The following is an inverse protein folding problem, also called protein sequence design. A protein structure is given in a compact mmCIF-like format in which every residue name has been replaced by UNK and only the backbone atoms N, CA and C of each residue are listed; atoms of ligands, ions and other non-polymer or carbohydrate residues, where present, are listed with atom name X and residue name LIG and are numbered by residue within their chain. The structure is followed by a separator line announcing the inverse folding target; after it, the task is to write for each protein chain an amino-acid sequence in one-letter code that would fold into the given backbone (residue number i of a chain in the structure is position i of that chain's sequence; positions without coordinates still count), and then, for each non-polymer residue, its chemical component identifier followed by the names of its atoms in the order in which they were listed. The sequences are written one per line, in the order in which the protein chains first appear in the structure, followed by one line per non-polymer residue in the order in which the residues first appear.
data_IF_922743849402
#
_entry.id   IF_922743849402
#
_cell.length_a   1.000
_cell.length_b   1.000
_cell.length_c   1.000
_cell.angle_alpha   90.00
_cell.angle_beta   90.00
_cell.angle_gamma   90.00
#
_symmetry.space_group_name_H-M   'P 1'
#
loop_
_entity.id
_entity.type
_entity.pdbx_description
1 polymer ?
#
# COMPACT_ATOMS: atom_id res chain seq x y z
N UNK A 1 7.62 22.99 53.83
CA UNK A 1 5.87 23.02 54.78
C UNK A 1 5.19 24.33 54.48
N UNK A 2 4.30 24.77 53.90
CA UNK A 2 3.96 26.16 53.69
C UNK A 2 4.14 26.17 51.89
N UNK A 3 2.80 26.17 51.14
CA UNK A 3 1.90 25.98 51.09
C UNK A 3 1.33 27.37 50.16
N UNK A 4 1.38 27.46 49.00
CA UNK A 4 0.79 28.99 48.24
C UNK A 4 -0.67 28.43 48.33
N UNK A 5 -1.66 29.16 48.73
CA UNK A 5 -2.78 29.61 48.90
C UNK A 5 -3.28 30.13 47.49
N UNK A 6 -4.66 29.08 47.24
CA UNK A 6 -5.28 29.42 45.89
C UNK A 6 -6.11 30.67 46.30
N UNK A 7 -6.31 32.30 45.43
CA UNK A 7 -7.58 32.85 45.60
C UNK A 7 -8.01 32.93 43.93
N UNK A 8 -9.20 31.90 43.94
CA UNK A 8 -9.92 32.33 42.87
C UNK A 8 -10.41 33.78 42.62
N UNK A 9 -10.53 34.50 41.53
CA UNK A 9 -11.84 35.42 40.97
C UNK A 9 -12.27 35.01 39.91
N UNK A 10 -13.53 34.28 39.57
CA UNK A 10 -14.76 34.40 38.53
C UNK A 10 -14.94 35.81 37.86
N UNK A 11 -14.10 35.88 36.85
CA UNK A 11 -14.39 36.87 36.14
C UNK A 11 -15.29 36.55 34.70
N UNK A 12 -16.78 37.17 34.89
CA UNK A 12 -17.40 37.40 33.57
C UNK A 12 -16.90 38.50 32.32
N UNK A 13 -16.61 38.31 31.27
CA UNK A 13 -16.50 39.05 30.22
C UNK A 13 -16.76 38.72 28.78
N UNK A 14 -18.42 39.41 28.76
CA UNK A 14 -18.83 39.35 27.17
C UNK A 14 -18.13 40.09 25.86
N UNK A 15 -18.00 39.65 24.99
CA UNK A 15 -17.10 39.88 24.02
C UNK A 15 -17.32 39.10 22.83
N UNK A 16 -18.58 39.54 22.24
CA UNK A 16 -18.60 39.95 20.79
C UNK A 16 -18.06 40.39 19.86
N UNK A 17 -17.10 38.93 19.09
CA UNK A 17 -16.47 39.07 17.84
C UNK A 17 -17.53 38.50 16.56
N UNK A 18 -17.51 40.10 16.07
CA UNK A 18 -18.48 40.17 14.61
C UNK A 18 -17.66 39.06 14.04
N UNK A 19 -18.02 38.33 13.39
CA UNK A 19 -17.99 37.38 12.16
C UNK A 19 -18.74 37.71 11.34
N UNK A 20 -17.84 37.75 9.56
CA UNK A 20 -18.70 38.53 8.66
C UNK A 20 -19.31 37.50 8.07
N UNK A 21 -20.64 36.70 8.26
CA UNK A 21 -21.56 35.73 7.64
C UNK A 21 -21.84 36.36 6.03
N UNK A 22 -20.57 35.66 5.37
CA UNK A 22 -20.72 35.50 3.68
C UNK A 22 -21.72 34.40 3.96
N UNK A 23 -23.29 34.26 4.09
CA UNK A 23 -24.19 33.85 3.51
C UNK A 23 -24.22 33.30 2.23
N UNK A 24 -23.93 31.52 2.12
CA UNK A 24 -23.92 31.23 0.75
C UNK A 24 -25.21 30.69 1.17
N UNK A 25 -26.45 30.45 0.15
CA UNK A 25 -27.76 29.96 0.16
C UNK A 25 -27.59 28.78 0.41
N UNK A 26 -27.64 27.92 0.87
CA UNK A 26 -27.60 26.88 0.77
C UNK A 26 -29.09 26.17 0.44
N UNK A 27 -29.36 26.17 -1.42
CA UNK A 27 -30.29 25.64 -1.41
C UNK A 27 -30.56 24.06 -1.44
N UNK A 28 -31.27 23.81 0.25
CA UNK A 28 -32.02 22.47 0.80
C UNK A 28 -32.32 21.49 -0.17
N UNK A 29 -32.85 21.80 -1.27
CA UNK A 29 -33.33 20.84 -2.75
C UNK A 29 -32.27 20.52 -3.21
N UNK A 30 -31.10 20.60 -3.40
CA UNK A 30 -29.59 20.00 -4.39
C UNK A 30 -29.56 18.34 -3.11
N UNK A 31 -30.09 18.00 -2.52
CA UNK A 31 -30.17 16.35 -2.05
C UNK A 31 -31.46 15.93 -2.22
N UNK A 32 -31.50 14.98 -3.44
CA UNK A 32 -32.33 14.00 -3.31
C UNK A 32 -32.64 13.26 -2.47
N UNK A 33 -34.00 13.39 -2.16
CA UNK A 33 -34.34 12.68 -0.53
C UNK A 33 -33.72 11.18 -0.53
N UNK A 34 -32.90 11.25 -0.01
CA UNK A 34 -32.00 10.00 0.57
C UNK A 34 -33.22 9.13 1.48
N UNK A 35 -34.26 7.99 1.16
CA UNK A 35 -35.05 7.45 1.75
C UNK A 35 -34.34 7.41 3.58
N UNK A 36 -35.05 7.47 3.96
CA UNK A 36 -34.12 7.15 5.73
C UNK A 36 -34.44 5.77 5.78
N UNK A 37 -34.61 4.81 4.80
CA UNK A 37 -34.93 3.34 4.89
C UNK A 37 -33.22 2.76 4.17
N UNK A 38 -32.54 3.45 3.96
CA UNK A 38 -30.86 3.22 3.30
C UNK A 38 -30.07 2.80 4.78
N UNK A 39 -30.79 1.54 5.43
CA UNK A 39 -29.22 0.86 5.89
C UNK A 39 -29.10 1.25 7.38
N UNK A 40 -30.16 1.40 8.15
CA UNK A 40 -29.79 1.47 9.36
C UNK A 40 -28.82 0.40 9.85
N UNK A 41 -27.68 0.66 10.85
CA UNK A 41 -26.90 -0.68 11.57
C UNK A 41 -27.67 -1.06 12.21
N UNK A 42 -28.31 -2.68 12.09
CA UNK A 42 -28.55 -3.56 13.07
C UNK A 42 -27.77 -4.45 13.14
N UNK A 43 -27.86 -4.91 14.58
CA UNK A 43 -27.45 -5.78 15.51
C UNK A 43 -27.73 -7.35 15.21
N UNK A 44 -29.21 -7.35 14.98
CA UNK A 44 -29.41 -8.75 14.38
C UNK A 44 -29.14 -9.00 12.98
N UNK A 45 -28.50 -10.12 12.49
CA UNK A 45 -27.47 -11.01 11.43
C UNK A 45 -29.34 -11.53 10.94
N UNK A 46 -30.01 -10.61 10.75
CA UNK A 46 -30.97 -11.43 9.95
C UNK A 46 -30.75 -11.38 8.08
N UNK A 47 -30.85 -13.22 8.13
CA UNK A 47 -30.38 -13.06 6.32
C UNK A 47 -28.95 -13.83 6.42
N UNK A 48 -28.02 -13.58 6.96
CA UNK A 48 -26.67 -14.19 7.06
C UNK A 48 -26.62 -15.85 6.63
N UNK A 49 -26.03 -15.54 5.89
CA UNK A 49 -25.93 -17.39 5.23
C UNK A 49 -25.00 -17.84 6.62
N UNK A 50 -25.34 -18.93 7.03
CA UNK A 50 -25.08 -19.93 8.88
C UNK A 50 -23.84 -20.89 7.75
N UNK A 51 -22.61 -20.27 8.09
CA UNK A 51 -21.40 -21.19 7.25
C UNK A 51 -20.81 -22.32 7.83
N UNK A 52 -21.09 -23.34 8.32
CA UNK A 52 -20.92 -24.18 9.36
C UNK A 52 -18.73 -24.86 8.94
N UNK A 53 -18.55 -23.75 9.80
CA UNK A 53 -17.17 -24.39 9.93
C UNK A 53 -16.50 -25.94 9.87
N UNK A 54 -16.93 -27.04 9.19
CA UNK A 54 -16.24 -28.04 9.21
C UNK A 54 -15.06 -28.69 9.12
N UNK A 55 -13.92 -27.68 8.50
CA UNK A 55 -12.67 -28.16 8.47
C UNK A 55 -11.86 -27.63 9.37
N UNK A 56 -10.59 -28.88 9.66
CA UNK A 56 -9.68 -27.92 10.95
C UNK A 56 -9.36 -27.03 11.00
N UNK A 57 -9.31 -26.22 11.74
CA UNK A 57 -8.68 -25.06 12.10
C UNK A 57 -6.96 -25.16 12.22
N UNK A 58 -5.98 -24.77 11.34
CA UNK A 58 -4.81 -25.19 10.97
C UNK A 58 -3.97 -24.60 9.83
N UNK A 59 -2.70 -24.72 9.49
CA UNK A 59 -2.35 -24.94 8.55
C UNK A 59 -2.36 -26.11 7.89
N UNK A 60 -2.78 -25.65 5.97
CA UNK A 60 -3.17 -26.56 5.31
C UNK A 60 -1.47 -27.15 4.70
N UNK A 61 -0.62 -26.77 5.19
CA UNK A 61 0.38 -27.40 4.73
C UNK A 61 0.99 -27.35 5.89
N UNK A 62 2.36 -28.39 6.07
CA UNK A 62 3.47 -28.96 6.81
C UNK A 62 3.43 -27.90 7.78
N UNK A 63 4.03 -27.40 8.74
CA UNK A 63 5.02 -26.55 9.08
C UNK A 63 6.05 -26.23 8.73
N UNK A 64 6.86 -26.00 8.43
CA UNK A 64 8.39 -25.98 8.57
C UNK A 64 9.17 -26.35 9.68
N UNK A 65 9.81 -27.26 10.19
CA UNK A 65 10.62 -27.92 11.10
C UNK A 65 11.20 -27.28 12.00
N UNK A 66 12.27 -26.09 11.43
CA UNK A 66 12.86 -25.11 12.27
C UNK A 66 11.86 -24.06 12.51
N UNK A 67 10.86 -23.97 12.58
CA UNK A 67 10.00 -22.76 12.61
C UNK A 67 10.46 -21.11 11.90
N UNK A 68 11.38 -21.02 11.29
CA UNK A 68 11.56 -19.30 11.35
C UNK A 68 10.81 -18.98 10.49
N UNK A 69 10.29 -17.57 10.73
CA UNK A 69 9.95 -16.72 9.89
C UNK A 69 9.59 -16.37 8.63
N UNK A 70 10.64 -16.58 8.24
CA UNK A 70 11.19 -16.44 6.53
C UNK A 70 10.59 -18.40 5.80
N UNK A 71 10.70 -19.02 6.64
CA UNK A 71 10.26 -20.40 5.82
C UNK A 71 8.53 -20.19 5.94
N UNK A 72 7.73 -19.52 6.97
CA UNK A 72 6.21 -19.20 6.54
C UNK A 72 6.35 -18.66 5.41
N UNK A 73 7.62 -17.15 5.16
CA UNK A 73 7.00 -16.23 4.17
C UNK A 73 7.47 -17.07 2.52
N UNK A 74 7.64 -17.95 2.68
CA UNK A 74 8.48 -18.92 1.56
C UNK A 74 6.98 -19.44 0.94
N UNK A 75 6.57 -19.78 2.20
CA UNK A 75 4.85 -20.67 1.44
C UNK A 75 4.31 -19.79 1.13
N UNK A 76 4.04 -18.74 1.21
CA UNK A 76 3.32 -17.83 0.00
C UNK A 76 3.95 -17.04 -0.88
N UNK A 77 4.92 -16.81 -0.92
CA UNK A 77 5.85 -15.82 -1.70
C UNK A 77 6.46 -16.59 -3.13
N UNK A 78 6.73 -17.84 -2.81
CA UNK A 78 8.03 -18.50 -3.59
C UNK A 78 7.70 -18.51 -5.61
N UNK A 79 6.13 -19.32 -5.49
CA UNK A 79 5.15 -19.24 -7.03
C UNK A 79 5.16 -17.51 -7.45
N UNK A 80 4.73 -16.53 -6.39
CA UNK A 80 4.93 -15.20 -6.67
C UNK A 80 6.60 -14.88 -7.50
N UNK A 81 7.41 -14.76 -6.91
CA UNK A 81 8.68 -14.49 -7.13
C UNK A 81 9.61 -15.50 -8.37
N UNK A 82 8.43 -16.46 -8.59
CA UNK A 82 8.95 -17.21 -9.66
C UNK A 82 8.42 -16.88 -10.99
N UNK A 83 6.69 -16.54 -11.09
CA UNK A 83 5.89 -16.14 -11.48
C UNK A 83 6.64 -14.44 -12.13
N UNK A 84 7.01 -13.45 -11.19
CA UNK A 84 7.44 -12.48 -11.39
C UNK A 84 8.41 -12.01 -12.45
N UNK A 85 9.95 -13.28 -11.85
CA UNK A 85 10.96 -13.35 -12.86
C UNK A 85 10.89 -13.73 -14.50
N UNK A 86 9.50 -14.55 -14.37
CA UNK A 86 9.39 -15.29 -16.10
C UNK A 86 9.19 -13.66 -16.84
N UNK A 87 7.70 -12.83 -16.15
CA UNK A 87 7.16 -11.77 -16.75
C UNK A 87 7.87 -10.81 -16.90
N UNK A 88 8.89 -10.33 -15.82
CA UNK A 88 9.22 -8.93 -15.71
C UNK A 88 10.64 -8.59 -16.87
N UNK A 89 11.04 -9.93 -17.06
CA UNK A 89 12.02 -10.28 -18.23
C UNK A 89 11.69 -9.61 -19.48
N UNK A 90 10.49 -9.95 -19.89
CA UNK A 90 9.97 -9.96 -21.21
C UNK A 90 8.98 -8.61 -21.52
N UNK A 91 8.31 -8.49 -20.58
CA UNK A 91 7.48 -7.37 -20.74
C UNK A 91 7.65 -6.03 -20.86
N UNK A 92 8.32 -5.84 -19.83
CA UNK A 92 8.57 -4.15 -19.69
C UNK A 92 9.10 -3.29 -19.94
N UNK A 93 10.75 -4.05 -21.02
CA UNK A 93 11.43 -3.11 -21.83
C UNK A 93 11.15 -3.38 -23.38
N UNK A 94 9.70 -4.24 -23.86
CA UNK A 94 9.01 -3.98 -24.83
C UNK A 94 7.90 -2.68 -24.66
N UNK A 95 7.23 -2.75 -23.68
CA UNK A 95 6.30 -1.36 -23.75
C UNK A 95 6.92 -0.09 -23.33
N UNK A 96 8.62 0.16 -22.59
CA UNK A 96 8.55 1.18 -22.55
C UNK A 96 9.56 1.74 -23.91
N UNK A 97 10.18 0.63 -24.67
CA UNK A 97 11.00 0.82 -25.86
C UNK A 97 10.03 1.49 -27.03
N UNK A 98 8.79 0.74 -26.71
CA UNK A 98 7.51 1.31 -27.56
C UNK A 98 7.42 2.67 -27.56
N UNK A 99 7.15 2.96 -25.75
CA UNK A 99 6.62 4.00 -25.70
C UNK A 99 6.92 5.52 -25.89
N UNK A 100 8.50 6.02 -26.41
CA UNK A 100 9.05 7.00 -26.80
C UNK A 100 9.83 7.80 -25.85
N UNK A 101 10.10 7.17 -24.82
CA UNK A 101 10.16 7.88 -23.35
C UNK A 101 11.60 8.72 -23.97
N UNK A 102 11.62 10.01 -23.32
CA UNK A 102 12.90 10.65 -23.62
C UNK A 102 13.97 9.69 -22.89
N UNK A 103 15.74 9.81 -23.59
CA UNK A 103 16.92 9.30 -23.04
C UNK A 103 17.34 9.38 -21.71
N UNK A 104 17.12 10.35 -21.38
CA UNK A 104 17.39 11.11 -20.25
C UNK A 104 16.19 10.47 -18.72
N UNK A 105 15.21 9.74 -19.03
CA UNK A 105 14.45 9.61 -18.07
C UNK A 105 14.89 8.45 -17.30
N UNK A 106 14.88 8.36 -15.89
CA UNK A 106 15.58 7.22 -14.92
C UNK A 106 14.67 5.82 -15.48
N UNK A 107 13.57 6.03 -15.94
CA UNK A 107 13.03 4.59 -16.45
C UNK A 107 13.74 3.64 -17.65
N UNK A 108 14.57 4.72 -18.28
CA UNK A 108 15.37 3.96 -19.46
C UNK A 108 16.52 3.13 -19.00
N UNK A 109 16.92 3.25 -17.31
CA UNK A 109 18.16 2.50 -17.11
C UNK A 109 17.79 0.98 -16.57
N UNK A 110 16.57 0.90 -16.93
CA UNK A 110 15.42 -0.23 -16.54
C UNK A 110 16.74 -1.31 -17.08
N UNK A 111 16.82 -2.58 -16.09
CA UNK A 111 17.29 -3.84 -15.99
C UNK A 111 16.72 -4.85 -15.73
N UNK A 112 16.60 -6.43 -16.34
CA UNK A 112 16.18 -6.73 -16.06
C UNK A 112 16.21 -7.63 -14.69
N UNK A 113 14.90 -7.90 -14.21
CA UNK A 113 14.45 -8.38 -12.93
C UNK A 113 15.14 -9.46 -12.08
N UNK A 114 16.02 -10.14 -11.69
CA UNK A 114 16.39 -11.53 -11.33
C UNK A 114 15.64 -11.99 -9.63
N UNK A 115 15.37 -13.13 -9.61
CA UNK A 115 14.54 -13.58 -8.35
C UNK A 115 15.35 -13.25 -7.36
N UNK A 116 17.01 -13.23 -7.23
CA UNK A 116 17.59 -12.88 -5.43
C UNK A 116 16.65 -10.89 -5.85
N UNK A 117 17.40 -10.47 -6.45
CA UNK A 117 16.98 -8.90 -6.76
C UNK A 117 15.65 -8.72 -6.19
N UNK A 118 14.81 -9.54 -6.68
CA UNK A 118 12.97 -9.33 -6.36
C UNK A 118 13.05 -9.42 -4.75
N UNK A 119 13.86 -10.35 -4.29
CA UNK A 119 13.63 -10.59 -2.95
C UNK A 119 13.95 -9.61 -2.14
N UNK A 120 15.37 -9.22 -2.63
CA UNK A 120 16.21 -8.04 -1.76
C UNK A 120 15.23 -7.08 -2.07
N UNK A 121 14.49 -6.60 -2.97
CA UNK A 121 13.59 -5.61 -2.90
C UNK A 121 12.52 -5.64 -2.28
N UNK A 122 11.74 -7.12 -1.60
CA UNK A 122 10.95 -7.20 -1.05
C UNK A 122 10.98 -7.09 0.55
N UNK A 123 12.05 -7.75 0.32
CA UNK A 123 12.87 -7.64 2.15
C UNK A 123 13.20 -5.96 2.44
N UNK A 124 13.79 -5.14 1.51
CA UNK A 124 13.85 -3.80 2.27
C UNK A 124 11.96 -3.13 1.95
N UNK A 125 11.36 -3.73 1.45
CA UNK A 125 10.23 -3.14 1.06
C UNK A 125 9.30 -3.29 2.40
N UNK A 126 9.16 -4.54 3.02
CA UNK A 126 8.77 -5.09 4.05
C UNK A 126 9.34 -4.48 5.11
N UNK A 127 10.76 -4.08 5.07
CA UNK A 127 11.46 -3.18 6.33
C UNK A 127 11.13 -1.61 6.28
N UNK A 128 10.77 -1.55 5.40
CA UNK A 128 9.89 0.01 5.39
C UNK A 128 8.53 0.22 5.91
N UNK A 129 7.66 -0.80 5.68
CA UNK A 129 6.43 -1.06 6.48
C UNK A 129 6.61 -1.45 8.10
N UNK A 130 8.06 -1.64 8.27
CA UNK A 130 8.39 -1.61 9.84
C UNK A 130 9.06 -0.35 10.30
N UNK A 131 9.69 0.43 9.74
CA UNK A 131 10.27 1.77 10.04
C UNK A 131 9.57 2.56 8.78
N UNK A 132 8.81 3.53 8.92
CA UNK A 132 8.02 4.36 8.13
C UNK A 132 8.94 5.58 8.10
N UNK A 133 9.61 6.00 7.49
CA UNK A 133 10.25 8.09 7.03
C UNK A 133 8.73 8.67 6.69
N UNK A 134 9.28 9.65 6.70
CA UNK A 134 8.93 10.98 5.59
C UNK A 134 8.80 10.99 4.48
N UNK A 135 10.27 10.68 3.75
CA UNK A 135 10.55 10.57 2.66
C UNK A 135 11.16 8.82 2.27
N UNK A 136 10.78 8.72 0.99
CA UNK A 136 11.50 7.18 0.40
C UNK A 136 12.99 7.30 0.23
N UNK A 137 13.78 8.69 0.00
CA UNK A 137 14.91 9.07 -0.22
C UNK A 137 15.74 8.88 1.04
N UNK A 138 14.70 8.62 2.75
CA UNK A 138 15.74 9.31 3.83
C UNK A 138 15.78 7.68 4.16
N UNK A 139 15.35 6.42 3.41
CA UNK A 139 15.86 5.18 3.61
C UNK A 139 17.43 5.24 3.44
N UNK A 140 17.79 5.82 2.32
CA UNK A 140 19.27 5.81 1.98
C UNK A 140 20.04 6.73 2.10
N UNK A 141 19.34 7.83 3.14
CA UNK A 141 20.68 9.28 3.56
C UNK A 141 21.53 8.68 4.57
N UNK A 142 22.59 9.19 4.33
CA UNK A 142 23.80 8.93 5.41
C UNK A 142 23.94 10.09 6.56
N UNK A 143 23.37 10.39 6.63
CA UNK A 143 23.13 11.44 7.86
C UNK A 143 22.87 10.84 9.05
N UNK A 144 23.24 11.12 10.62
CA UNK A 144 23.72 10.17 11.59
C UNK A 144 21.57 10.04 11.85
N UNK A 145 21.09 10.70 12.11
CA UNK A 145 19.18 10.56 11.72
C UNK A 145 18.96 9.49 10.76
N UNK A 146 19.38 9.00 10.01
CA UNK A 146 18.59 8.26 8.85
C UNK A 146 19.38 7.50 7.87
N UNK A 147 21.03 7.00 8.85
CA UNK A 147 21.41 6.40 8.09
C UNK A 147 21.24 5.04 8.04
N UNK A 148 20.20 4.52 7.48
CA UNK A 148 20.07 2.76 7.29
C UNK A 148 20.78 2.00 6.10
N UNK A 149 21.97 1.72 7.38
CA UNK A 149 23.39 0.91 6.15
C UNK A 149 22.44 -0.29 5.60
N UNK A 150 21.30 -0.43 6.02
CA UNK A 150 20.93 -1.83 5.46
C UNK A 150 20.30 -1.66 4.03
N UNK A 151 19.59 -0.47 3.28
CA UNK A 151 19.32 -0.20 2.20
C UNK A 151 19.87 -0.08 1.25
N UNK A 152 21.09 0.79 1.71
CA UNK A 152 22.36 1.30 1.10
C UNK A 152 23.14 0.19 0.74
N UNK A 153 23.70 -0.95 1.44
CA UNK A 153 24.39 -1.93 1.45
C UNK A 153 23.73 -2.77 0.32
N UNK A 154 22.33 -3.03 0.66
CA UNK A 154 21.56 -4.70 -0.47
C UNK A 154 21.04 -3.69 -1.76
N UNK A 155 20.78 -2.31 -2.33
CA UNK A 155 19.85 -1.79 -3.42
C UNK A 155 20.41 -0.52 -3.70
N UNK A 156 20.66 -0.03 -4.62
CA UNK A 156 20.32 1.53 -4.35
C UNK A 156 19.27 2.19 -4.63
N UNK A 157 18.90 3.21 -3.97
CA UNK A 157 17.81 3.89 -4.34
C UNK A 157 17.32 4.11 -5.45
N UNK A 158 17.41 4.38 -6.59
CA UNK A 158 17.46 4.29 -8.24
C UNK A 158 17.09 3.20 -8.56
N UNK A 159 17.61 2.61 -8.33
CA UNK A 159 16.95 1.12 -8.47
C UNK A 159 16.26 0.12 -7.67
N UNK A 160 15.96 0.73 -6.56
CA UNK A 160 14.75 0.57 -6.00
C UNK A 160 13.33 0.92 -6.43
N UNK A 161 13.42 2.30 -6.55
CA UNK A 161 12.56 3.44 -6.99
C UNK A 161 12.15 2.76 -8.45
N UNK A 162 13.07 2.12 -9.43
CA UNK A 162 13.12 2.11 -10.89
C UNK A 162 11.84 0.31 -10.95
N UNK A 163 12.23 -0.33 -9.99
CA UNK A 163 11.70 -1.74 -9.67
C UNK A 163 10.27 -1.13 -9.22
N UNK A 164 9.88 -0.71 -8.17
CA UNK A 164 8.74 0.08 -7.58
C UNK A 164 7.71 0.53 -8.57
N UNK A 165 8.58 1.19 -9.42
CA UNK A 165 7.66 2.25 -10.75
C UNK A 165 7.18 0.55 -11.61
N UNK A 166 7.68 -0.19 -12.12
CA UNK A 166 8.62 -1.14 -13.06
C UNK A 166 7.30 -2.23 -12.33
N UNK A 167 6.73 -2.66 -10.93
CA UNK A 167 6.26 -4.02 -10.85
C UNK A 167 5.31 -4.14 -11.29
N UNK A 168 4.86 -5.15 -12.58
CA UNK A 168 3.33 -5.55 -13.08
C UNK A 168 3.47 -7.27 -13.16
N UNK A 169 2.38 -7.31 -12.77
CA UNK A 169 1.41 -8.76 -12.44
C UNK A 169 1.50 -9.25 -14.18
N UNK A 170 1.09 -8.77 -14.79
CA UNK A 170 0.38 -9.32 -15.91
C UNK A 170 0.41 -7.50 -17.04
N UNK A 171 0.19 -8.15 -18.49
CA UNK A 171 0.56 -6.99 -19.52
C UNK A 171 -0.59 -5.85 -19.36
N UNK A 172 -0.28 -4.83 -20.22
CA UNK A 172 -1.24 -3.87 -19.94
C UNK A 172 -2.19 -4.75 -21.65
N UNK A 173 -3.07 -4.32 -21.30
CA UNK A 173 -4.25 -4.82 -23.01
C UNK A 173 -4.20 -3.57 -23.82
N UNK A 174 -3.93 -4.79 -25.03
CA UNK A 174 -3.72 -3.61 -26.65
C UNK A 174 -4.69 -2.67 -26.62
N UNK A 175 -4.77 -1.47 -27.19
CA UNK A 175 -5.92 -0.87 -27.57
C UNK A 175 -6.96 -1.55 -28.06
N UNK A 176 -8.56 -1.01 -27.87
CA UNK A 176 -9.30 -2.07 -27.89
C UNK A 176 -9.43 -3.50 -27.93
N UNK A 177 -8.70 -3.87 -27.21
CA UNK A 177 -8.98 -5.49 -26.24
C UNK A 177 -10.19 -5.03 -24.95
N UNK A 178 -11.21 -5.94 -25.19
CA UNK A 178 -12.35 -5.86 -24.10
C UNK A 178 -12.04 -6.70 -23.24
N UNK A 179 -11.42 -6.74 -22.15
CA UNK A 179 -11.55 -7.51 -21.19
C UNK A 179 -12.24 -7.15 -19.74
N UNK A 180 -13.44 -7.90 -19.85
CA UNK A 180 -14.75 -8.34 -19.01
C UNK A 180 -14.37 -8.28 -17.44
N UNK A 181 -13.13 -9.43 -17.45
CA UNK A 181 -12.78 -9.76 -15.54
C UNK A 181 -12.17 -8.40 -15.62
N UNK A 182 -12.80 -7.49 -14.17
CA UNK A 182 -12.27 -6.30 -13.54
C UNK A 182 -10.94 -6.78 -12.78
N UNK A 183 -10.23 -7.88 -12.20
CA UNK A 183 -9.12 -8.40 -11.46
C UNK A 183 -8.07 -8.57 -12.65
N UNK A 184 -8.33 -8.87 -13.73
CA UNK A 184 -7.45 -9.31 -14.56
C UNK A 184 -6.03 -9.82 -14.58
N UNK A 185 -5.36 -8.46 -13.88
CA UNK A 185 -4.16 -8.13 -13.74
C UNK A 185 -3.75 -9.22 -12.84
N UNK A 186 -4.56 -9.33 -11.68
CA UNK A 186 -4.05 -10.33 -10.71
C UNK A 186 -4.54 -11.87 -11.11
N UNK A 187 -5.20 -11.99 -11.45
CA UNK A 187 -5.66 -13.31 -12.48
C UNK A 187 -3.85 -14.62 -12.61
N UNK A 188 -2.68 -14.02 -13.17
CA UNK A 188 -1.94 -15.02 -12.52
C UNK A 188 -1.38 -15.30 -11.30
N UNK A 189 -1.99 -14.47 -10.38
CA UNK A 189 -1.91 -14.90 -8.70
C UNK A 189 -2.79 -15.50 -8.30
N UNK A 190 -3.98 -15.91 -8.92
CA UNK A 190 -5.08 -16.41 -8.33
C UNK A 190 -5.65 -17.82 -8.47
N UNK A 191 -4.71 -18.53 -9.02
CA UNK A 191 -4.98 -19.42 -9.92
C UNK A 191 -6.64 -20.20 -10.39
#
# INVERSE_FOLDING_TARGET
MEVDDYTGVAGIIDGKSNLDDDGDEHDENLYPNVSQDAGLWQNELNGMLNFEFTKYSGLLVQSPEDGRPIDYFQLIADEFFSLHSQRNKYNYAEEIFLSGVDEKSTITAWKPLTVPELRTFFGLLLHMGTWITNKIQDYWRTDYLFNLRCFGDNMSRDRFLIILLCLHLAKNPQSGENIEDKIYKFRPLLN
#
